data_IF_547935811782
#
_entry.id   IF_547935811782
#
_cell.length_a   1.000
_cell.length_b   1.000
_cell.length_c   1.000
_cell.angle_alpha   90.00
_cell.angle_beta   90.00
_cell.angle_gamma   90.00
#
_symmetry.space_group_name_H-M   'P 1'
#
loop_
_entity.id
_entity.type
_entity.pdbx_description
1 polymer ?
#
# COMPACT_ATOMS: atom_id res chain seq x y z
N UNK A 1 -34.75 -0.48 36.17
CA UNK A 1 -33.96 -1.99 35.94
C UNK A 1 -33.87 -2.60 34.48
N UNK A 2 -34.96 -2.51 33.83
CA UNK A 2 -34.81 -3.21 32.24
C UNK A 2 -34.24 -2.37 31.59
N UNK A 3 -34.40 -0.75 31.85
CA UNK A 3 -33.90 0.32 30.75
C UNK A 3 -32.53 0.63 30.89
N UNK A 4 -32.27 0.64 31.91
CA UNK A 4 -30.76 0.64 32.45
C UNK A 4 -29.35 -0.63 31.94
N UNK A 5 -30.07 -1.42 31.69
CA UNK A 5 -29.29 -2.85 31.06
C UNK A 5 -29.56 -2.82 29.63
N UNK A 6 -30.59 -2.20 28.66
CA UNK A 6 -30.45 -1.60 27.67
C UNK A 6 -29.71 -1.13 27.25
N UNK A 7 -29.71 0.31 27.89
CA UNK A 7 -28.64 1.15 27.72
C UNK A 7 -27.12 0.71 27.78
N UNK A 8 -26.83 0.36 28.75
CA UNK A 8 -25.36 -0.60 29.14
C UNK A 8 -25.21 -1.37 27.61
N UNK A 9 -25.73 -2.35 27.59
CA UNK A 9 -25.61 -3.37 26.47
C UNK A 9 -25.77 -1.84 25.01
N UNK A 10 -26.16 -1.26 24.53
CA UNK A 10 -26.18 -0.37 23.39
C UNK A 10 -24.62 0.18 23.68
N UNK A 11 -24.44 0.73 24.67
CA UNK A 11 -22.97 1.18 25.02
C UNK A 11 -21.92 0.64 24.49
N UNK A 12 -22.10 -0.71 25.47
CA UNK A 12 -20.77 -1.72 25.14
C UNK A 12 -20.17 -2.14 23.52
N UNK A 13 -21.81 -2.18 22.51
CA UNK A 13 -21.79 -2.48 21.69
C UNK A 13 -20.83 -1.27 20.88
N UNK A 14 -21.38 0.23 21.24
CA UNK A 14 -20.36 0.85 20.58
C UNK A 14 -18.88 1.19 20.41
N UNK A 15 -18.40 0.94 22.05
CA UNK A 15 -16.96 0.16 22.16
C UNK A 15 -16.48 -1.12 21.59
N UNK A 16 -17.23 -1.87 20.92
CA UNK A 16 -16.74 -2.78 20.19
C UNK A 16 -16.77 -2.40 18.52
N UNK A 17 -16.78 -1.66 18.46
CA UNK A 17 -16.31 -1.23 16.78
C UNK A 17 -15.30 -0.62 16.36
N UNK A 18 -14.62 -2.02 15.72
CA UNK A 18 -13.22 -1.70 15.05
C UNK A 18 -12.87 -0.31 14.80
N UNK A 19 -11.74 0.03 15.36
CA UNK A 19 -11.04 1.33 14.79
C UNK A 19 -10.84 1.16 13.65
N UNK A 20 -10.87 1.48 12.37
CA UNK A 20 -10.69 1.68 10.65
C UNK A 20 -9.67 2.72 10.63
N UNK A 21 -8.66 2.01 9.67
CA UNK A 21 -7.80 3.02 8.99
C UNK A 21 -7.68 2.69 7.39
N UNK A 22 -7.51 4.20 6.69
CA UNK A 22 -7.56 4.10 5.50
C UNK A 22 -5.84 3.80 4.38
N UNK A 23 -6.13 2.65 3.97
CA UNK A 23 -4.20 2.49 3.63
C UNK A 23 -4.60 2.63 2.21
N UNK A 24 -3.45 3.13 1.44
CA UNK A 24 -3.10 3.51 0.32
C UNK A 24 -1.88 1.87 -0.56
N UNK A 25 -2.21 1.11 -1.03
CA UNK A 25 -1.39 0.25 -1.90
C UNK A 25 -0.87 0.26 -3.05
N UNK A 26 0.10 0.83 -3.30
CA UNK A 26 0.68 1.04 -4.80
C UNK A 26 1.87 -0.25 -5.59
N UNK A 27 2.15 -1.28 -4.38
CA UNK A 27 2.73 -2.32 -4.80
C UNK A 27 2.07 -3.55 -4.71
N UNK A 28 2.65 -4.39 -4.41
CA UNK A 28 2.73 -5.82 -4.16
C UNK A 28 1.14 -6.30 -3.41
N UNK A 29 0.69 -5.13 -2.27
CA UNK A 29 -0.62 -5.38 -1.69
C UNK A 29 -1.77 -4.79 -3.04
N UNK A 30 -1.45 -4.18 -3.54
CA UNK A 30 -2.90 -4.14 -4.68
C UNK A 30 -3.68 -5.03 -5.70
N UNK A 31 -3.00 -6.16 -5.28
CA UNK A 31 -3.25 -7.34 -5.43
C UNK A 31 -4.36 -7.87 -4.73
N UNK A 32 -5.30 -8.06 -5.13
CA UNK A 32 -6.82 -8.03 -3.56
C UNK A 32 -6.61 -9.91 -3.06
N UNK A 33 -5.92 -10.81 -3.90
CA UNK A 33 -5.86 -12.21 -3.46
C UNK A 33 -4.64 -11.95 -2.08
N UNK A 34 -3.48 -11.16 -2.08
CA UNK A 34 -2.32 -11.37 -1.35
C UNK A 34 -2.82 -10.24 -0.45
N UNK A 35 -3.70 -9.35 -0.75
CA UNK A 35 -3.76 -8.38 0.54
C UNK A 35 -4.73 -8.65 1.33
N UNK A 36 -5.81 -9.90 0.88
CA UNK A 36 -6.54 -10.68 1.72
C UNK A 36 -6.15 -11.84 2.75
N UNK A 37 -5.07 -12.40 1.84
CA UNK A 37 -4.17 -13.46 2.86
C UNK A 37 -3.57 -12.61 4.16
N UNK A 38 -2.58 -11.69 3.79
CA UNK A 38 -2.19 -10.80 4.98
C UNK A 38 -3.04 -9.88 5.91
N UNK A 39 -4.61 -9.80 5.37
CA UNK A 39 -5.33 -8.67 5.86
C UNK A 39 -6.50 -9.21 5.60
N UNK A 40 -6.90 -10.33 6.27
CA UNK A 40 -8.56 -10.43 6.10
C UNK A 40 -9.28 -10.07 6.18
N UNK A 41 -9.22 -9.24 7.13
CA UNK A 41 -10.35 -8.31 7.73
C UNK A 41 -10.83 -6.83 6.64
N UNK A 42 -9.57 -6.68 5.73
CA UNK A 42 -9.30 -5.50 5.11
C UNK A 42 -10.32 -5.15 4.00
N UNK A 43 -10.60 -4.18 4.00
CA UNK A 43 -11.71 -4.20 2.66
C UNK A 43 -11.51 -3.07 1.45
N UNK A 44 -11.35 -3.40 0.42
CA UNK A 44 -11.17 -2.54 -0.79
C UNK A 44 -12.01 -1.90 -0.92
N UNK A 45 -11.79 -0.56 -1.28
CA UNK A 45 -12.55 0.26 -1.88
C UNK A 45 -12.60 0.69 -2.94
N UNK A 46 -11.61 1.36 -3.43
CA UNK A 46 -11.71 1.69 -4.48
C UNK A 46 -10.42 2.18 -5.25
N UNK A 47 -10.14 2.45 -6.51
CA UNK A 47 -8.67 2.79 -6.68
C UNK A 47 -8.37 4.38 -6.51
N UNK A 48 -7.43 4.63 -6.06
CA UNK A 48 -6.65 6.28 -5.50
C UNK A 48 -5.50 6.81 -6.44
N UNK A 49 -5.79 8.02 -6.81
CA UNK A 49 -4.74 8.16 -7.06
C UNK A 49 -3.83 9.53 -6.06
N UNK A 50 -2.60 8.86 -6.25
CA UNK A 50 -2.09 10.17 -5.09
C UNK A 50 -0.96 10.63 -5.87
N UNK A 51 -1.51 12.26 -5.84
CA UNK A 51 -0.51 13.00 -7.11
C UNK A 51 0.97 13.62 -6.38
N UNK A 52 1.76 14.21 -6.90
CA UNK A 52 3.08 14.48 -6.59
C UNK A 52 4.23 13.39 -5.88
N UNK A 53 4.12 12.61 -6.48
CA UNK A 53 4.83 11.22 -5.85
C UNK A 53 4.90 10.68 -7.63
N UNK A 54 5.70 9.69 -7.75
CA UNK A 54 6.30 8.38 -8.60
C UNK A 54 7.03 7.21 -8.10
N UNK A 55 6.32 6.87 -8.65
CA UNK A 55 6.69 4.79 -8.47
C UNK A 55 8.32 4.70 -8.66
N UNK A 56 9.09 4.02 -8.31
CA UNK A 56 10.23 3.83 -8.30
C UNK A 56 10.56 2.29 -7.53
N UNK A 57 11.48 1.55 -8.31
CA UNK A 57 12.04 0.05 -8.05
C UNK A 57 13.28 -0.01 -7.33
N UNK A 58 13.46 -0.12 -6.52
CA UNK A 58 14.32 -0.50 -5.11
C UNK A 58 14.72 -1.95 -4.74
N UNK A 59 14.46 -2.92 -5.97
CA UNK A 59 14.24 -4.29 -6.08
C UNK A 59 13.19 -4.60 -5.65
N UNK A 60 12.42 -3.88 -4.84
CA UNK A 60 10.54 -3.28 -4.07
C UNK A 60 10.09 -2.41 -4.51
N UNK A 61 9.16 -2.08 -4.66
CA UNK A 61 8.53 -0.77 -5.01
C UNK A 61 8.23 0.22 -3.95
N UNK A 62 8.50 1.37 -3.91
CA UNK A 62 8.74 2.63 -3.28
C UNK A 62 7.86 3.54 -4.21
N UNK A 63 7.82 4.46 -3.42
CA UNK A 63 7.18 6.01 -4.27
C UNK A 63 8.18 6.74 -3.82
N UNK A 64 7.97 8.20 -3.67
CA UNK A 64 9.14 9.28 -3.62
C UNK A 64 8.47 10.92 -4.57
N UNK A 65 8.37 11.91 -3.39
CA UNK A 65 7.97 12.98 -3.93
C UNK A 65 8.63 13.39 -5.83
N UNK A 66 7.54 13.63 -6.21
CA UNK A 66 7.84 13.90 -7.89
C UNK A 66 6.87 15.22 -7.89
N UNK A 67 7.27 16.41 -8.00
CA UNK A 67 6.17 17.40 -8.15
C UNK A 67 5.31 17.74 -9.76
N UNK A 68 4.15 16.99 -10.04
CA UNK A 68 3.53 17.26 -11.06
C UNK A 68 3.29 15.40 -11.92
N UNK A 69 3.84 14.93 -11.14
CA UNK A 69 3.58 13.33 -11.27
C UNK A 69 2.66 12.91 -10.09
N UNK A 70 1.89 11.34 -10.45
CA UNK A 70 1.24 10.88 -9.86
C UNK A 70 1.40 9.22 -9.44
N UNK A 71 0.53 9.04 -8.60
CA UNK A 71 0.66 7.30 -8.45
C UNK A 71 -0.53 6.72 -8.43
N UNK A 72 -0.99 5.40 -9.23
CA UNK A 72 -2.17 5.26 -9.10
C UNK A 72 -2.06 3.70 -8.11
N UNK A 73 -3.27 3.75 -7.18
CA UNK A 73 -3.06 2.29 -6.40
C UNK A 73 -4.64 1.85 -5.50
N UNK A 74 -4.24 1.28 -4.82
CA UNK A 74 -5.84 0.67 -4.33
C UNK A 74 -5.88 1.40 -2.86
N UNK A 75 -7.09 1.58 -2.56
CA UNK A 75 -7.59 2.29 -1.07
C UNK A 75 -8.13 1.19 -0.74
N UNK A 76 -7.43 0.79 0.56
CA UNK A 76 -7.91 -0.44 1.80
C UNK A 76 -8.76 0.38 2.88
N UNK A 77 -9.61 -0.08 3.24
CA UNK A 77 -9.95 0.07 4.78
C UNK A 77 -9.43 -0.79 5.57
N UNK A 78 -8.57 -0.61 6.84
CA UNK A 78 -7.77 -1.81 7.48
C UNK A 78 -8.22 -1.78 9.24
N UNK A 79 -8.33 -2.69 9.65
CA UNK A 79 -8.21 -2.90 10.98
C UNK A 79 -6.52 -2.71 11.72
N UNK A 80 -6.85 -2.29 13.10
CA UNK A 80 -5.63 -2.51 13.86
C UNK A 80 -4.48 -3.78 13.70
N UNK A 81 -5.09 -4.58 13.85
CA UNK A 81 -4.26 -5.84 13.25
C UNK A 81 -4.36 -6.38 11.89
N UNK A 82 -4.88 -5.43 11.12
CA UNK A 82 -4.07 -5.54 9.92
C UNK A 82 -3.44 -4.53 9.57
N UNK A 83 -3.21 -3.41 10.32
CA UNK A 83 -1.98 -2.58 10.41
C UNK A 83 -0.76 -2.96 10.90
N UNK A 84 -0.89 -4.13 11.88
CA UNK A 84 0.11 -5.10 12.76
C UNK A 84 1.00 -5.47 11.53
N UNK A 85 0.21 -6.51 10.94
CA UNK A 85 0.44 -7.55 9.98
C UNK A 85 1.67 -7.08 8.58
N UNK A 86 0.51 -5.67 8.70
CA UNK A 86 1.26 -4.72 7.35
C UNK A 86 2.58 -4.37 8.02
N UNK A 87 2.43 -3.75 9.28
CA UNK A 87 3.70 -3.48 9.87
C UNK A 87 4.94 -4.51 9.54
N UNK A 88 4.55 -5.53 9.82
CA UNK A 88 5.65 -6.59 10.07
C UNK A 88 5.80 -7.20 8.55
N UNK A 89 4.96 -7.11 7.45
CA UNK A 89 5.23 -7.66 5.96
C UNK A 89 6.66 -6.47 5.26
N UNK A 90 6.38 -4.82 5.54
CA UNK A 90 6.79 -3.52 5.46
C UNK A 90 8.28 -3.57 6.12
N UNK A 91 8.69 -4.70 7.46
CA UNK A 91 9.56 -4.34 7.90
C UNK A 91 9.75 -3.10 8.49
N UNK A 92 8.43 -2.41 9.26
CA UNK A 92 8.42 -1.01 9.85
C UNK A 92 9.03 -1.21 11.34
N UNK A 93 9.76 -0.37 11.23
CA UNK A 93 10.12 1.18 10.96
C UNK A 93 11.61 0.97 10.34
N UNK A 94 11.97 -0.20 10.05
CA UNK A 94 13.32 -0.12 9.27
C UNK A 94 13.69 -0.34 7.96
N UNK A 95 13.08 -1.00 7.22
CA UNK A 95 12.78 -1.19 6.11
C UNK A 95 12.29 -0.19 5.42
N UNK A 96 10.92 0.12 5.62
CA UNK A 96 9.83 1.02 5.35
C UNK A 96 9.44 2.03 6.11
N UNK A 97 8.84 3.37 6.58
CA UNK A 97 8.23 4.18 7.16
C UNK A 97 6.99 4.63 6.47
N UNK A 98 6.14 4.83 7.89
CA UNK A 98 4.71 5.62 7.43
C UNK A 98 4.88 7.16 6.83
N UNK A 99 3.65 7.21 6.01
CA UNK A 99 3.22 8.31 5.59
C UNK A 99 1.97 8.30 6.18
N UNK A 100 1.60 9.72 5.93
CA UNK A 100 0.11 10.14 5.73
C UNK A 100 0.04 11.50 4.99
N UNK A 101 -0.82 11.34 4.18
CA UNK A 101 -1.91 12.50 2.79
C UNK A 101 -2.91 11.97 3.31
N UNK A 102 -3.77 13.33 3.62
CA UNK A 102 -5.12 13.35 4.15
C UNK A 102 -5.97 12.02 4.73
N UNK A 103 -5.32 11.60 5.66
CA UNK A 103 -5.30 10.55 6.85
C UNK A 103 -5.41 9.02 6.19
N UNK A 104 -4.59 9.09 4.91
CA UNK A 104 -4.60 7.56 4.63
C UNK A 104 -2.87 7.34 4.49
N UNK A 105 -2.97 6.06 4.77
CA UNK A 105 -1.66 5.90 5.23
C UNK A 105 -0.77 5.17 4.33
N UNK A 106 0.27 5.63 4.01
CA UNK A 106 1.05 4.66 2.87
C UNK A 106 2.63 4.34 3.13
N UNK A 107 3.28 3.08 3.41
CA UNK A 107 4.36 2.88 3.03
C UNK A 107 5.31 3.47 2.30
N UNK A 108 6.95 4.01 2.80
CA UNK A 108 7.74 4.59 1.80
C UNK A 108 9.06 4.06 2.45
N UNK A 109 10.17 3.59 1.56
CA UNK A 109 11.66 2.57 1.97
C UNK A 109 12.76 3.41 2.71
N UNK A 110 13.16 3.41 3.79
CA UNK A 110 13.68 4.66 4.31
C UNK A 110 15.07 4.31 3.58
N UNK A 111 15.59 3.75 2.50
CA UNK A 111 16.94 3.65 1.96
C UNK A 111 16.44 3.99 0.52
N UNK A 112 16.81 5.19 -0.13
CA UNK A 112 16.50 5.85 -1.48
C UNK A 112 17.47 5.42 -2.07
N UNK A 113 18.82 5.41 -1.82
CA UNK A 113 19.84 5.41 -2.46
C UNK A 113 20.49 4.33 -4.03
N UNK A 114 19.19 3.43 -3.97
CA UNK A 114 19.68 2.36 -4.90
C UNK A 114 18.32 2.33 -5.64
N UNK A 115 18.72 2.18 -6.98
CA UNK A 115 17.50 1.95 -7.91
C UNK A 115 17.71 0.66 -8.92
N UNK A 116 17.23 -0.54 -8.77
CA UNK A 116 17.14 -1.71 -9.27
C UNK A 116 15.54 -2.46 -9.43
N UNK A 117 15.91 -3.17 -10.56
CA UNK A 117 14.67 -3.47 -11.31
C UNK A 117 13.93 -4.81 -10.40
N UNK A 118 12.63 -4.99 -10.29
CA UNK A 118 11.52 -6.21 -9.88
C UNK A 118 12.12 -7.38 -9.84
N UNK A 119 12.01 -8.41 -8.69
CA UNK A 119 12.15 -9.85 -9.92
C UNK A 119 11.01 -10.04 -10.15
N UNK A 120 10.80 -10.97 -11.21
CA UNK A 120 10.23 -11.44 -12.12
C UNK A 120 8.14 -11.60 -11.58
N UNK A 121 8.75 -12.54 -10.45
CA UNK A 121 7.15 -13.02 -9.50
C UNK A 121 6.74 -11.93 -8.53
N UNK A 122 7.62 -10.80 -8.31
CA UNK A 122 6.93 -9.90 -7.60
C UNK A 122 6.39 -9.09 -8.70
N UNK A 123 6.99 -8.39 -9.72
CA UNK A 123 6.84 -7.94 -10.64
C UNK A 123 4.90 -8.09 -11.03
N UNK A 124 5.12 -9.70 -11.22
CA UNK A 124 4.00 -10.37 -12.10
C UNK A 124 2.51 -10.16 -11.04
N UNK A 125 2.46 -10.45 -9.40
CA UNK A 125 1.85 -9.77 -8.25
C UNK A 125 1.57 -8.33 -8.56
N UNK A 126 2.20 -7.34 -8.51
CA UNK A 126 1.57 -6.18 -9.12
C UNK A 126 1.02 -5.78 -10.37
N UNK A 127 0.95 -6.89 -11.29
CA UNK A 127 0.38 -6.75 -12.61
C UNK A 127 -1.09 -6.96 -12.21
N UNK A 128 -1.36 -8.02 -11.79
CA UNK A 128 -2.72 -8.56 -11.38
C UNK A 128 -3.20 -7.73 -10.05
N UNK A 129 -2.52 -6.89 -9.45
CA UNK A 129 -2.91 -6.11 -8.46
C UNK A 129 -3.52 -4.52 -9.67
N UNK A 130 -2.41 -3.91 -10.36
CA UNK A 130 -3.11 -3.45 -11.73
C UNK A 130 -4.88 -3.52 -12.12
N UNK A 131 -4.61 -4.47 -12.31
CA UNK A 131 -5.68 -5.53 -13.05
C UNK A 131 -6.98 -5.32 -12.15
N UNK A 132 -6.62 -5.95 -11.17
CA UNK A 132 -7.56 -5.96 -10.26
C UNK A 132 -8.46 -4.63 -10.01
N UNK A 133 -7.72 -3.61 -9.97
CA UNK A 133 -7.93 -2.15 -10.01
C UNK A 133 -8.33 -1.19 -10.82
N UNK A 134 -8.26 -1.95 -12.42
CA UNK A 134 -8.81 -1.51 -13.47
C UNK A 134 -8.05 -0.79 -13.47
N UNK A 135 -6.71 -0.47 -13.41
CA UNK A 135 -5.83 0.85 -13.73
C UNK A 135 -4.43 0.43 -14.63
N UNK A 136 -4.24 1.30 -16.09
CA UNK A 136 -3.21 1.25 -16.87
C UNK A 136 -1.98 0.47 -15.81
N UNK A 137 -1.30 -0.27 -16.63
CA UNK A 137 0.21 -0.32 -16.44
C UNK A 137 1.46 0.59 -17.22
N UNK A 138 0.65 1.51 -17.86
CA UNK A 138 2.19 2.46 -18.59
C UNK A 138 2.81 2.82 -17.45
N UNK A 139 2.36 3.73 -16.60
CA UNK A 139 3.41 3.86 -15.62
C UNK A 139 4.04 2.89 -15.08
N UNK A 140 3.50 1.74 -14.34
CA UNK A 140 4.04 0.53 -14.26
C UNK A 140 5.10 0.13 -14.87
N UNK A 141 5.39 -0.33 -16.02
CA UNK A 141 6.16 -0.59 -17.19
C UNK A 141 7.25 0.46 -17.32
N UNK A 142 6.89 2.10 -17.22
CA UNK A 142 8.20 3.12 -17.04
C UNK A 142 8.91 3.24 -15.99
N UNK A 143 8.34 2.89 -14.85
CA UNK A 143 9.16 2.68 -13.88
C UNK A 143 10.05 1.40 -13.76
N UNK A 144 9.50 0.52 -14.42
CA UNK A 144 10.87 -0.81 -14.74
C UNK A 144 11.19 -0.52 -15.34
N UNK A 145 11.01 -0.05 -16.61
CA UNK A 145 12.22 0.50 -17.75
C UNK A 145 13.52 1.22 -17.03
N UNK A 146 12.97 2.28 -16.39
CA UNK A 146 14.05 3.34 -15.57
C UNK A 146 14.73 2.43 -15.15
N UNK A 147 14.73 1.34 -13.88
CA UNK A 147 15.02 0.31 -12.76
C UNK A 147 15.84 -0.24 -14.21
N UNK A 148 15.74 -0.59 -15.12
CA UNK A 148 16.62 -1.39 -16.41
C UNK A 148 18.01 -0.65 -16.62
N UNK A 149 17.38 1.23 -17.21
CA UNK A 149 18.82 2.07 -17.30
C UNK A 149 19.23 2.06 -16.20
N UNK A 150 19.16 2.39 -15.61
CA UNK A 150 19.78 2.94 -14.27
C UNK A 150 20.64 1.34 -13.28
N UNK A 151 20.37 0.09 -14.02
CA UNK A 151 21.18 -0.91 -13.83
C UNK A 151 21.97 -0.97 -14.84
N UNK A 152 21.94 -1.33 -16.45
CA UNK A 152 22.98 -0.74 -17.23
C UNK A 152 23.62 0.39 -17.67
N UNK A 153 23.07 1.45 -16.62
CA UNK A 153 24.68 2.66 -16.15
C UNK A 153 25.56 2.64 -15.24
N UNK A 154 24.96 1.04 -14.41
CA UNK A 154 25.77 0.98 -13.19
C UNK A 154 26.96 -0.14 -13.37
N UNK A 155 26.48 -0.60 -14.44
CA UNK A 155 27.73 -2.44 -14.76
C UNK A 155 28.90 -1.11 -15.72
N UNK A 156 28.43 -0.06 -16.47
CA UNK A 156 29.31 0.79 -17.49
C UNK A 156 30.71 1.47 -16.32
#
# INVERSE_FOLDING_TARGET
LTIIRRNTKRMANRKQKEEVTLYFAYGSNMNHEHMKMRCPKSTYLRKMTLPDYELVFRSVADIQKAPGKKVEGALFEITKDCERALDRYEGFPHLYIKQYVDNVMFYTMVDKDNVYPPGEGYLRTIMTGYNNCDISTESLIDAVNESLTALDKSII
#
